data_IF_072876066451
#
_entry.id   IF_072876066451
#
_cell.length_a   1.000
_cell.length_b   1.000
_cell.length_c   1.000
_cell.angle_alpha   90.00
_cell.angle_beta   90.00
_cell.angle_gamma   90.00
#
_symmetry.space_group_name_H-M   'P 1'
#
loop_
_entity.id
_entity.type
_entity.pdbx_description
1 polymer ?
#
# COMPACT_ATOMS: atom_id res chain seq x y z
N UNK A 1 3.44 -19.99 -41.46
CA UNK A 1 3.72 -19.95 -40.20
C UNK A 1 3.03 -21.11 -39.32
N UNK A 2 4.05 -22.15 -38.53
CA UNK A 2 3.19 -23.23 -38.15
C UNK A 2 2.72 -23.24 -36.91
N UNK A 3 1.27 -23.42 -36.79
CA UNK A 3 0.44 -23.31 -35.72
C UNK A 3 1.14 -23.10 -34.15
N UNK A 4 1.93 -24.58 -34.19
CA UNK A 4 3.00 -24.66 -32.81
C UNK A 4 3.36 -24.01 -32.26
N UNK A 5 3.53 -22.76 -33.06
CA UNK A 5 5.04 -21.66 -32.91
C UNK A 5 4.27 -20.13 -32.25
N UNK A 6 2.50 -20.40 -32.46
CA UNK A 6 1.69 -19.63 -31.98
C UNK A 6 1.43 -19.58 -30.90
N UNK A 7 1.15 -21.08 -30.71
CA UNK A 7 0.51 -21.63 -29.40
C UNK A 7 1.55 -21.55 -28.30
N UNK A 8 2.92 -21.80 -28.51
CA UNK A 8 4.12 -21.18 -27.69
C UNK A 8 3.95 -20.11 -27.03
N UNK A 9 4.03 -19.38 -28.27
CA UNK A 9 4.14 -17.99 -27.84
C UNK A 9 2.64 -17.33 -27.29
N UNK A 10 1.78 -17.66 -27.17
CA UNK A 10 0.55 -17.42 -26.52
C UNK A 10 0.85 -18.06 -24.97
N UNK A 11 1.49 -19.11 -24.95
CA UNK A 11 1.70 -19.69 -23.70
C UNK A 11 2.89 -19.13 -22.90
N UNK A 12 3.15 -18.31 -23.30
CA UNK A 12 4.43 -17.57 -22.84
C UNK A 12 3.82 -15.97 -22.14
N UNK A 13 3.21 -15.65 -23.03
CA UNK A 13 2.36 -14.79 -23.09
C UNK A 13 1.37 -14.42 -21.35
N UNK A 14 0.54 -15.57 -21.52
CA UNK A 14 -0.56 -15.75 -20.75
C UNK A 14 -0.01 -15.87 -19.05
N UNK A 15 1.36 -16.77 -19.17
CA UNK A 15 2.11 -16.91 -17.66
C UNK A 15 2.87 -15.60 -17.32
N UNK A 16 3.35 -14.63 -17.77
CA UNK A 16 3.83 -13.61 -18.09
C UNK A 16 3.17 -12.80 -16.88
N UNK A 17 1.74 -12.74 -17.01
CA UNK A 17 0.86 -11.61 -16.25
C UNK A 17 0.94 -11.30 -14.79
N UNK A 18 1.34 -12.88 -14.29
CA UNK A 18 1.19 -13.59 -13.05
C UNK A 18 2.47 -12.90 -12.69
N UNK A 19 3.74 -13.18 -12.99
CA UNK A 19 5.07 -12.95 -13.13
C UNK A 19 5.08 -11.23 -12.57
N UNK A 20 4.78 -10.52 -13.55
CA UNK A 20 4.61 -9.19 -13.52
C UNK A 20 4.12 -8.82 -12.71
N UNK A 21 2.67 -8.54 -12.53
CA UNK A 21 1.63 -8.30 -11.04
C UNK A 21 1.41 -9.51 -10.31
N UNK A 22 1.69 -8.91 -8.91
CA UNK A 22 1.47 -9.98 -8.12
C UNK A 22 2.12 -9.63 -6.66
N UNK A 23 1.64 -10.32 -5.53
CA UNK A 23 2.18 -9.87 -4.15
C UNK A 23 3.81 -9.53 -4.08
N UNK A 24 4.42 -10.37 -4.87
CA UNK A 24 5.91 -10.65 -5.28
C UNK A 24 6.50 -10.51 -6.66
N UNK A 25 5.52 -9.72 -7.47
CA UNK A 25 5.83 -9.50 -9.10
C UNK A 25 6.97 -8.21 -9.16
N UNK A 26 7.19 -7.89 -9.94
CA UNK A 26 7.90 -6.71 -10.43
C UNK A 26 7.46 -5.47 -9.85
N UNK A 27 6.17 -5.32 -10.27
CA UNK A 27 5.05 -4.29 -9.55
C UNK A 27 4.73 -5.37 -8.75
N UNK A 28 4.99 -5.00 -7.35
CA UNK A 28 4.48 -5.05 -5.90
C UNK A 28 3.77 -4.26 -5.45
N UNK A 29 2.43 -4.74 -5.26
CA UNK A 29 1.05 -4.38 -4.19
C UNK A 29 1.63 -3.73 -3.14
N UNK A 30 1.22 -2.11 -3.19
CA UNK A 30 1.90 -1.68 -2.12
C UNK A 30 0.01 -0.91 -1.17
N UNK A 31 -0.64 -1.34 -1.69
CA UNK A 31 -2.40 -0.99 -1.08
C UNK A 31 -2.68 -1.02 0.55
N UNK A 32 -1.28 -1.94 0.81
CA UNK A 32 -1.76 -2.12 2.54
C UNK A 32 -0.42 -2.03 3.33
N UNK A 33 0.83 -1.52 2.36
CA UNK A 33 2.27 -1.54 3.22
C UNK A 33 2.13 -0.36 4.46
N UNK A 34 1.15 0.50 4.54
CA UNK A 34 0.91 1.25 5.06
C UNK A 34 0.40 0.50 6.37
N UNK A 35 -0.64 -0.76 6.21
CA UNK A 35 -0.38 -0.90 8.05
C UNK A 35 0.58 -1.91 8.60
N UNK A 36 2.16 -1.78 8.07
CA UNK A 36 2.98 -2.68 8.26
C UNK A 36 4.03 -1.47 8.99
N UNK A 37 3.74 -0.45 8.51
CA UNK A 37 4.43 0.97 9.02
C UNK A 37 5.01 1.09 10.27
N UNK A 38 6.45 0.85 10.71
CA UNK A 38 6.77 0.90 11.77
C UNK A 38 6.85 2.37 12.48
N UNK A 39 5.56 2.53 13.52
CA UNK A 39 5.63 3.58 14.61
C UNK A 39 7.21 4.25 15.13
N UNK A 40 7.34 5.50 14.94
CA UNK A 40 8.93 5.57 15.22
C UNK A 40 8.65 6.49 16.37
N UNK A 41 9.33 6.42 17.52
CA UNK A 41 9.38 7.09 18.58
C UNK A 41 9.49 8.84 18.14
N UNK A 42 9.74 9.43 19.39
CA UNK A 42 9.60 10.58 19.32
C UNK A 42 11.34 10.43 19.36
N UNK A 43 11.98 12.08 18.79
CA UNK A 43 13.24 12.43 19.13
C UNK A 43 13.27 12.82 20.50
N UNK A 44 14.59 12.10 20.93
CA UNK A 44 15.21 12.51 22.42
C UNK A 44 16.09 13.68 22.19
N UNK A 45 15.48 14.79 23.58
CA UNK A 45 16.07 15.77 23.60
C UNK A 45 17.98 15.66 24.61
N UNK A 46 19.32 16.12 24.04
CA UNK A 46 20.28 15.91 24.51
C UNK A 46 20.61 16.26 25.99
N UNK A 47 21.41 16.33 26.73
CA UNK A 47 21.00 17.32 27.40
C UNK A 47 21.81 18.58 27.47
N UNK A 48 21.34 19.53 28.52
CA UNK A 48 21.49 21.26 28.05
C UNK A 48 20.77 21.38 26.92
N UNK A 49 20.31 21.08 26.39
CA UNK A 49 19.05 21.46 25.11
C UNK A 49 18.01 21.39 25.72
N UNK A 50 16.89 23.03 25.77
CA UNK A 50 15.45 22.83 25.89
C UNK A 50 14.41 22.09 24.47
N UNK A 51 13.59 21.46 25.38
CA UNK A 51 12.57 20.76 24.40
C UNK A 51 11.66 21.88 23.22
N UNK A 52 11.58 23.09 24.11
CA UNK A 52 10.84 24.30 23.88
C UNK A 52 10.72 24.64 22.52
N UNK A 53 12.22 24.07 21.56
CA UNK A 53 12.97 24.76 20.21
C UNK A 53 12.48 23.47 19.27
N UNK A 54 12.22 22.76 20.14
CA UNK A 54 12.32 20.96 18.89
C UNK A 54 10.70 20.84 18.66
N UNK A 55 9.88 20.98 18.07
CA UNK A 55 8.65 20.54 17.94
C UNK A 55 8.47 19.96 16.71
N UNK A 56 7.20 18.89 16.74
CA UNK A 56 7.21 18.24 15.12
C UNK A 56 6.09 18.89 14.84
N UNK A 57 7.10 18.93 13.10
CA UNK A 57 6.20 20.03 12.06
C UNK A 57 5.35 19.68 11.58
N UNK A 58 4.85 17.54 12.00
CA UNK A 58 4.00 17.50 11.54
C UNK A 58 3.61 16.37 12.42
N UNK A 59 2.55 17.18 13.88
CA UNK A 59 2.33 16.15 14.65
C UNK A 59 1.09 15.34 14.20
N UNK A 60 0.85 13.74 14.54
CA UNK A 60 -0.05 13.46 14.13
C UNK A 60 -0.87 13.00 15.75
N UNK A 61 -2.32 13.41 15.59
CA UNK A 61 -2.95 13.42 16.75
C UNK A 61 -3.21 12.05 17.28
N UNK A 62 -2.84 12.17 18.77
CA UNK A 62 -2.88 10.55 19.59
C UNK A 62 -4.64 10.17 19.58
N UNK A 63 -5.22 10.59 18.56
CA UNK A 63 -6.62 9.55 18.31
C UNK A 63 -6.93 8.10 17.96
N UNK A 64 -7.45 7.54 18.80
CA UNK A 64 -7.85 5.99 18.14
C UNK A 64 -8.96 5.94 17.10
N UNK A 65 -8.52 5.35 15.90
CA UNK A 65 -9.27 5.18 14.54
C UNK A 65 -10.11 4.07 14.55
N UNK A 66 -10.90 3.22 15.13
CA UNK A 66 -11.13 2.10 15.16
C UNK A 66 -11.93 2.18 13.59
N UNK A 67 -11.15 0.88 13.33
CA UNK A 67 -10.92 0.34 12.01
C UNK A 67 -10.42 0.52 10.84
N UNK A 68 -9.39 1.33 11.22
CA UNK A 68 -8.53 2.10 9.95
C UNK A 68 -7.71 0.69 9.92
N UNK A 69 -7.90 -0.75 10.08
CA UNK A 69 -7.04 -1.60 9.44
C UNK A 69 -7.97 -2.43 8.61
N UNK A 70 -9.10 -1.98 8.72
CA UNK A 70 -10.32 -2.59 7.97
C UNK A 70 -10.42 -2.03 6.18
N UNK A 71 -10.70 -3.52 5.45
CA UNK A 71 -11.18 -2.85 4.26
C UNK A 71 -12.08 -1.68 3.94
N UNK A 72 -11.64 -0.63 3.30
CA UNK A 72 -12.73 0.21 2.89
C UNK A 72 -12.78 0.93 1.86
N UNK A 73 -14.51 0.69 1.23
CA UNK A 73 -14.62 0.98 -0.08
C UNK A 73 -13.90 2.11 -0.36
N UNK A 74 -13.36 2.40 -1.66
CA UNK A 74 -12.90 3.60 -2.59
C UNK A 74 -13.74 4.06 -2.98
N UNK A 75 -14.95 3.12 -3.82
CA UNK A 75 -15.98 3.21 -4.62
C UNK A 75 -16.92 4.88 -4.38
N UNK A 76 -16.74 5.93 -5.02
CA UNK A 76 -17.45 7.02 -4.18
C UNK A 76 -18.84 6.53 -4.16
N UNK A 77 -19.52 6.93 -2.77
CA UNK A 77 -20.47 6.64 -2.49
C UNK A 77 -21.75 6.54 -3.07
N UNK A 78 -21.85 7.63 -4.68
CA UNK A 78 -22.73 7.92 -5.53
C UNK A 78 -22.45 6.53 -6.55
N UNK A 79 -21.66 6.01 -6.74
CA UNK A 79 -20.80 4.59 -7.60
C UNK A 79 -21.25 3.63 -6.58
N UNK A 80 -21.76 3.01 -5.83
CA UNK A 80 -21.94 2.15 -4.69
C UNK A 80 -23.17 1.21 -5.64
N UNK A 81 -23.58 0.79 -6.42
CA UNK A 81 -24.70 0.16 -7.29
C UNK A 81 -24.54 -1.32 -7.19
N UNK A 82 -24.60 -1.92 -5.77
CA UNK A 82 -24.25 -3.68 -5.31
C UNK A 82 -25.78 -3.40 -5.24
N UNK A 83 -26.68 -3.26 -5.99
CA UNK A 83 -28.34 -3.42 -6.03
C UNK A 83 -28.85 -3.34 -7.00
N UNK A 84 -28.80 -4.07 -7.70
CA UNK A 84 -29.15 -4.90 -8.75
C UNK A 84 -28.51 -6.00 -9.56
#
# INVERSE_FOLDING_TARGET
>A
MSIKNALLILLVALSGCTYIYGNKGVIQNRDTDYLKARSIPPLQIPPGLSSSTVEASFPVPDRDYPGSNQPISIIPPELNTSGK
#
